data_IF_893570162815
#
_entry.id   IF_893570162815
#
_cell.length_a   1.000
_cell.length_b   1.000
_cell.length_c   1.000
_cell.angle_alpha   90.00
_cell.angle_beta   90.00
_cell.angle_gamma   90.00
#
_symmetry.space_group_name_H-M   'P 1'
#
loop_
_entity.id
_entity.type
_entity.pdbx_description
1 polymer ?
#
# COMPACT_ATOMS: atom_id res chain seq x y z
N UNK A 1 -15.73 8.35 2.04
CA UNK A 1 -14.64 8.59 2.49
C UNK A 1 -13.36 9.36 1.95
N UNK A 2 -12.79 10.25 3.46
CA UNK A 2 -11.86 11.32 2.35
C UNK A 2 -10.85 10.70 1.61
N UNK A 3 -10.21 11.39 1.29
CA UNK A 3 -8.84 11.18 0.81
C UNK A 3 -7.36 10.50 1.48
N UNK A 4 -7.09 11.44 2.31
CA UNK A 4 -6.74 10.97 3.38
C UNK A 4 -7.15 9.79 4.32
N UNK A 5 -8.06 9.24 4.54
CA UNK A 5 -8.48 8.22 5.26
C UNK A 5 -8.38 6.94 3.96
N UNK A 6 -7.98 7.24 3.12
CA UNK A 6 -8.12 5.76 1.54
C UNK A 6 -6.52 5.82 2.30
N UNK A 7 -5.72 6.85 1.99
CA UNK A 7 -4.65 6.95 2.08
C UNK A 7 -4.03 6.08 3.12
N UNK A 8 -4.48 6.72 4.40
CA UNK A 8 -4.27 5.75 5.70
C UNK A 8 -4.29 4.47 5.49
N UNK A 9 -5.46 4.06 5.23
CA UNK A 9 -5.86 2.64 4.93
C UNK A 9 -4.90 1.89 4.20
N UNK A 10 -4.73 2.64 2.45
CA UNK A 10 -3.71 2.06 1.78
C UNK A 10 -2.29 1.83 2.48
N UNK A 11 -1.69 2.84 3.70
CA UNK A 11 -0.66 2.36 3.44
C UNK A 11 -0.66 1.59 4.96
N UNK A 12 -1.08 1.23 5.83
CA UNK A 12 -1.29 0.15 6.97
C UNK A 12 -1.65 -1.33 5.92
N UNK A 13 -2.15 -1.03 4.97
CA UNK A 13 -2.47 -2.59 4.27
C UNK A 13 -1.53 -2.76 3.17
N UNK A 14 -0.45 -1.73 2.78
CA UNK A 14 0.95 -1.90 2.30
C UNK A 14 1.95 -2.68 3.82
N UNK A 15 2.01 -1.99 4.56
CA UNK A 15 2.40 -2.66 5.60
C UNK A 15 2.52 -3.95 6.61
N UNK A 16 1.01 -4.10 6.12
CA UNK A 16 0.78 -5.57 6.63
C UNK A 16 1.40 -7.10 5.82
N UNK A 17 1.56 -5.84 4.15
CA UNK A 17 1.95 -6.97 2.84
C UNK A 17 2.86 -7.40 3.40
N UNK A 18 3.62 -6.24 3.23
CA UNK A 18 5.37 -6.67 3.59
C UNK A 18 5.88 -7.03 4.68
N UNK A 19 4.79 -7.00 5.76
CA UNK A 19 4.83 -7.88 6.89
C UNK A 19 5.08 -9.25 6.44
N UNK A 20 3.71 -9.80 5.84
CA UNK A 20 3.80 -10.74 5.17
C UNK A 20 4.68 -11.47 4.01
N UNK A 21 5.04 -10.79 2.93
CA UNK A 21 5.99 -11.61 2.11
C UNK A 21 7.43 -11.55 2.91
N UNK A 22 7.97 -10.92 3.74
CA UNK A 22 9.17 -10.39 4.60
C UNK A 22 9.12 -12.00 5.61
N UNK A 23 8.24 -11.69 6.09
CA UNK A 23 7.78 -11.97 7.32
C UNK A 23 8.47 -11.30 8.55
N UNK A 24 8.65 -11.83 10.27
CA UNK A 24 9.10 -11.28 11.03
C UNK A 24 10.15 -10.65 11.04
N UNK A 25 10.91 -11.67 10.57
CA UNK A 25 12.87 -11.23 11.04
C UNK A 25 13.03 -10.08 9.64
N UNK A 26 12.86 -10.55 8.74
CA UNK A 26 13.72 -9.67 7.59
C UNK A 26 12.58 -8.44 7.40
N UNK A 27 11.12 -8.20 7.78
CA UNK A 27 10.65 -6.90 7.83
C UNK A 27 11.42 -5.71 8.86
N UNK A 28 11.78 -6.46 10.03
CA UNK A 28 12.91 -5.49 10.84
C UNK A 28 14.23 -5.61 10.62
N UNK A 29 14.71 -6.06 9.61
CA UNK A 29 16.13 -6.46 9.19
C UNK A 29 16.53 -5.25 8.08
N UNK A 30 15.43 -5.85 6.86
CA UNK A 30 15.83 -5.43 5.43
C UNK A 30 14.64 -4.13 5.58
N UNK A 31 15.37 -3.14 6.00
CA UNK A 31 14.33 -1.43 5.31
C UNK A 31 14.40 -1.55 3.91
N UNK A 32 15.34 -1.58 3.10
CA UNK A 32 14.81 -1.78 1.81
C UNK A 32 14.03 -2.54 1.18
N UNK A 33 14.26 -3.51 1.51
CA UNK A 33 13.06 -4.81 1.06
C UNK A 33 11.45 -4.39 1.28
N UNK A 34 11.54 -3.95 2.69
CA UNK A 34 9.97 -3.60 3.21
C UNK A 34 9.48 -2.55 2.32
N UNK A 35 10.79 -1.23 2.21
CA UNK A 35 9.94 -0.14 1.61
C UNK A 35 9.60 0.29 0.24
N UNK A 36 10.29 -0.89 -0.60
CA UNK A 36 10.14 -1.20 -2.04
C UNK A 36 8.49 -1.93 -2.09
N UNK A 37 8.42 -3.05 -1.36
CA UNK A 37 7.46 -3.80 -1.04
C UNK A 37 5.95 -3.11 -0.87
N UNK A 38 6.12 -1.85 0.51
CA UNK A 38 5.57 -0.83 0.97
C UNK A 38 5.25 -0.20 -0.80
N UNK A 39 5.92 1.02 -1.05
CA UNK A 39 6.08 1.71 -2.10
C UNK A 39 5.20 0.89 -3.72
N UNK A 40 5.68 -0.26 -3.54
CA UNK A 40 5.14 -0.81 -5.06
C UNK A 40 3.44 -1.12 -4.54
N UNK A 41 3.12 -1.43 -3.49
CA UNK A 41 1.57 -1.64 -2.74
C UNK A 41 0.92 -0.59 -2.81
N UNK A 42 1.24 0.63 -2.34
CA UNK A 42 0.79 2.10 -2.58
C UNK A 42 0.51 2.39 -4.12
N UNK A 43 1.64 2.59 -4.59
CA UNK A 43 1.39 2.94 -5.93
C UNK A 43 0.34 1.82 -6.48
N UNK A 44 0.26 0.75 -6.82
CA UNK A 44 -0.73 -0.42 -7.47
C UNK A 44 -2.41 0.02 -6.71
N UNK A 45 -2.37 0.30 -5.62
CA UNK A 45 -3.59 0.55 -4.84
C UNK A 45 -4.20 2.12 -4.94
N UNK A 46 -3.14 3.49 -5.06
CA UNK A 46 -3.21 4.02 -5.47
C UNK A 46 -4.14 4.53 -6.75
N UNK A 47 -3.04 3.46 -7.81
CA UNK A 47 -4.12 3.83 -9.13
C UNK A 47 -5.62 3.17 -9.47
N UNK A 48 -5.26 1.96 -8.91
CA UNK A 48 -6.52 0.83 -9.01
C UNK A 48 -7.79 1.86 -7.82
N UNK A 49 -7.43 2.59 -6.76
CA UNK A 49 -8.44 3.66 -6.37
C UNK A 49 -9.01 4.76 -7.24
N UNK A 50 -7.60 5.41 -8.34
CA UNK A 50 -7.89 6.91 -9.26
C UNK A 50 -8.36 5.81 -10.42
N UNK A 51 -8.32 4.74 -11.00
CA UNK A 51 -9.04 4.34 -12.11
C UNK A 51 -10.61 3.75 -11.52
N UNK A 52 -11.18 3.46 -10.30
CA UNK A 52 -12.80 3.01 -10.44
C UNK A 52 -12.92 4.62 -10.10
N UNK A 53 -12.46 5.36 -9.30
CA UNK A 53 -13.11 6.66 -9.31
C UNK A 53 -13.32 7.87 -10.64
N UNK A 54 -12.64 7.24 -11.64
CA UNK A 54 -12.80 8.06 -12.90
C UNK A 54 -14.37 7.24 -13.68
N UNK A 55 -14.34 5.75 -13.31
CA UNK A 55 -15.62 5.14 -14.02
C UNK A 55 -16.59 5.21 -13.54
N UNK A 56 -16.93 5.70 -11.85
CA UNK A 56 -17.88 6.06 -11.02
C UNK A 56 -18.10 7.82 -10.96
N UNK A 57 -17.47 8.38 -12.40
CA UNK A 57 -17.80 10.29 -12.60
C UNK A 57 -18.02 10.15 -14.06
N UNK A 58 -18.06 9.31 -14.63
CA UNK A 58 -18.78 8.83 -15.88
C UNK A 58 -20.23 8.87 -16.10
#
# INVERSE_FOLDING_TARGET
>A
MKKSEVKAIISSAAKAHAEDILGEEQFKKNKSARESIMKDFESGASWMYHFNLDKTRR
#
